data_IF_480025916172
#
_entry.id   IF_480025916172
#
_cell.length_a   1.000
_cell.length_b   1.000
_cell.length_c   1.000
_cell.angle_alpha   90.00
_cell.angle_beta   90.00
_cell.angle_gamma   90.00
#
_symmetry.space_group_name_H-M   'P 1'
#
loop_
_entity.id
_entity.type
_entity.pdbx_description
1 polymer ?
#
# COMPACT_ATOMS: atom_id res chain seq x y z
N UNK A 1 35.33 20.60 15.43
CA UNK A 1 34.96 21.60 14.68
C UNK A 1 36.51 21.25 13.27
N UNK A 2 37.14 21.58 14.06
CA UNK A 2 39.14 20.94 13.41
C UNK A 2 38.42 19.74 12.74
N UNK A 3 38.13 18.44 13.33
CA UNK A 3 38.09 16.99 13.15
C UNK A 3 36.71 17.38 12.12
N UNK A 4 35.67 18.14 11.88
CA UNK A 4 35.29 18.28 10.72
C UNK A 4 35.56 18.50 9.34
N UNK A 5 36.86 18.68 9.71
CA UNK A 5 37.69 19.13 8.10
C UNK A 5 38.59 18.44 8.06
N UNK A 6 38.78 17.03 8.48
CA UNK A 6 40.19 16.13 8.94
C UNK A 6 40.17 15.31 7.64
N UNK A 7 41.28 15.09 7.60
CA UNK A 7 41.57 14.62 5.97
C UNK A 7 41.31 13.23 6.05
N UNK A 8 41.14 12.52 7.43
CA UNK A 8 41.12 11.28 8.02
C UNK A 8 39.69 10.86 7.63
N UNK A 9 38.77 9.82 7.16
CA UNK A 9 37.09 10.15 6.82
C UNK A 9 36.76 9.33 8.14
N UNK A 10 37.62 8.88 8.86
CA UNK A 10 37.06 7.86 10.17
C UNK A 10 37.30 9.21 11.36
N UNK A 11 37.94 10.24 11.31
CA UNK A 11 37.72 11.24 12.13
C UNK A 11 36.67 12.18 12.05
N UNK A 12 36.65 12.52 10.44
CA UNK A 12 35.36 13.25 10.23
C UNK A 12 34.04 12.51 10.60
N UNK A 13 33.57 11.68 10.12
CA UNK A 13 32.71 10.70 10.39
C UNK A 13 32.36 10.59 12.06
N UNK A 14 33.13 10.20 12.75
CA UNK A 14 33.12 10.34 13.94
C UNK A 14 32.51 11.22 15.11
N UNK A 15 33.75 12.30 14.19
CA UNK A 15 32.95 14.00 14.29
C UNK A 15 31.30 14.49 14.30
N UNK A 16 30.90 13.98 13.28
CA UNK A 16 29.28 14.09 12.69
C UNK A 16 28.24 13.16 13.55
N UNK A 17 29.16 12.17 13.61
CA UNK A 17 28.06 11.10 15.09
C UNK A 17 28.05 11.87 16.28
N UNK A 18 29.29 12.04 16.82
CA UNK A 18 29.14 12.77 18.42
C UNK A 18 28.69 14.22 18.44
N UNK A 19 28.80 15.21 17.01
CA UNK A 19 27.54 16.18 17.00
C UNK A 19 26.52 15.77 17.22
N UNK A 20 25.71 14.64 16.17
CA UNK A 20 24.45 14.37 16.28
C UNK A 20 23.74 13.74 17.81
N UNK A 21 24.93 12.81 18.95
CA UNK A 21 24.85 12.58 20.07
C UNK A 21 24.51 13.53 21.02
N UNK A 22 25.24 14.99 20.77
CA UNK A 22 24.92 15.69 21.51
C UNK A 22 24.08 16.69 21.26
N UNK A 23 23.05 16.38 20.23
CA UNK A 23 21.69 17.18 19.69
C UNK A 23 21.99 18.88 19.90
N UNK A 24 20.77 19.05 20.18
CA UNK A 24 20.24 20.77 19.74
C UNK A 24 20.97 20.98 20.40
N UNK A 25 21.93 20.89 21.82
CA UNK A 25 22.80 21.19 22.44
C UNK A 25 24.35 21.95 21.25
N UNK A 26 24.29 21.24 20.61
CA UNK A 26 25.83 21.39 19.79
C UNK A 26 24.68 22.29 18.52
N UNK A 27 23.41 22.41 18.45
CA UNK A 27 23.31 22.74 17.39
C UNK A 27 23.59 24.43 17.24
N UNK A 28 24.64 24.97 16.79
CA UNK A 28 25.53 26.03 16.63
C UNK A 28 25.40 26.67 14.91
N UNK A 29 24.99 27.82 14.66
CA UNK A 29 24.93 28.01 13.12
C UNK A 29 26.43 27.27 12.15
N UNK A 30 27.35 27.78 12.97
CA UNK A 30 29.03 27.31 12.70
C UNK A 30 29.23 25.71 12.70
N UNK A 31 28.18 24.78 13.53
CA UNK A 31 27.95 23.48 13.27
C UNK A 31 27.21 22.77 12.29
N UNK A 32 25.72 23.43 12.14
CA UNK A 32 25.26 23.47 10.92
C UNK A 32 25.47 23.11 9.28
N UNK A 33 26.39 24.76 9.63
CA UNK A 33 27.23 25.03 8.74
C UNK A 33 28.31 24.13 7.94
N UNK A 34 29.03 23.49 8.75
CA UNK A 34 30.11 22.32 8.79
C UNK A 34 29.52 20.79 8.31
N UNK A 35 28.30 20.68 9.26
CA UNK A 35 27.58 19.54 9.02
C UNK A 35 27.09 19.75 7.25
N UNK A 36 26.51 21.01 6.86
CA UNK A 36 25.82 21.13 5.32
C UNK A 36 27.23 20.85 4.25
N UNK A 37 28.59 21.14 4.85
CA UNK A 37 29.43 21.50 4.08
C UNK A 37 30.36 19.80 3.92
N UNK A 38 29.93 18.50 5.07
CA UNK A 38 30.37 17.69 5.18
C UNK A 38 28.72 16.39 3.68
N UNK A 39 27.83 17.19 3.91
CA UNK A 39 26.93 16.67 3.40
C UNK A 39 27.01 16.47 1.84
N UNK A 40 28.48 16.81 1.41
CA UNK A 40 28.75 16.74 -0.29
C UNK A 40 30.12 16.10 -0.10
N UNK A 41 30.40 15.37 0.83
CA UNK A 41 32.11 14.73 1.46
C UNK A 41 32.11 13.56 -0.24
N UNK A 42 33.17 13.42 -0.35
CA UNK A 42 33.14 12.06 -1.18
C UNK A 42 33.05 10.80 -0.88
N UNK A 43 33.37 10.75 0.32
CA UNK A 43 32.60 9.55 1.05
C UNK A 43 31.55 9.34 1.91
N UNK A 44 30.95 8.18 1.62
CA UNK A 44 29.44 7.98 1.87
C UNK A 44 29.22 8.10 3.43
N UNK A 45 29.62 6.99 4.08
CA UNK A 45 30.32 7.09 5.50
C UNK A 45 29.81 8.76 6.14
N UNK A 46 30.66 9.66 5.76
CA UNK A 46 30.84 11.25 6.27
C UNK A 46 29.51 11.77 5.63
N UNK A 47 28.77 11.63 4.59
CA UNK A 47 27.56 12.14 4.20
C UNK A 47 26.36 11.23 4.66
N UNK A 48 26.39 10.09 4.88
CA UNK A 48 25.29 10.08 5.69
C UNK A 48 25.20 10.03 7.35
N UNK A 49 26.42 9.88 8.41
CA UNK A 49 26.80 10.69 9.78
C UNK A 49 26.17 12.03 9.91
N UNK A 50 26.32 13.06 8.15
CA UNK A 50 26.09 14.20 8.69
C UNK A 50 24.55 14.45 7.98
N UNK A 51 24.22 13.41 7.92
CA UNK A 51 22.40 13.64 7.50
C UNK A 51 21.87 13.35 9.25
N UNK A 52 22.43 12.21 9.67
CA UNK A 52 21.82 11.88 10.89
C UNK A 52 22.17 12.52 11.90
N UNK A 53 23.42 13.78 11.54
CA UNK A 53 23.75 14.40 12.52
C UNK A 53 22.67 15.73 12.70
N UNK A 54 22.28 16.02 11.56
CA UNK A 54 21.60 17.37 11.03
C UNK A 54 20.06 17.04 12.02
N UNK A 55 19.23 15.52 11.44
CA UNK A 55 18.72 15.24 12.19
C UNK A 55 18.27 15.36 13.50
N UNK A 56 19.56 14.98 14.06
CA UNK A 56 19.58 14.80 15.68
C UNK A 56 20.07 16.14 16.29
N UNK A 57 20.05 17.13 15.54
CA UNK A 57 20.18 18.40 16.19
C UNK A 57 18.76 19.15 16.08
N UNK A 58 18.06 18.53 14.98
CA UNK A 58 16.50 19.18 15.75
C UNK A 58 16.13 19.95 14.90
N UNK A 59 15.42 20.78 15.55
CA UNK A 59 14.78 22.46 14.91
C UNK A 59 15.57 23.25 14.74
N UNK A 60 16.70 23.41 15.42
CA UNK A 60 17.98 24.41 15.25
C UNK A 60 18.74 23.97 13.94
N UNK A 61 18.52 22.86 13.06
CA UNK A 61 19.27 22.28 11.89
C UNK A 61 18.40 22.74 10.56
N UNK A 62 17.16 22.99 10.79
CA UNK A 62 16.27 23.13 10.01
C UNK A 62 16.14 24.66 9.34
N UNK A 63 17.28 25.24 8.48
CA UNK A 63 17.34 25.94 8.46
C UNK A 63 17.02 25.77 6.69
N UNK A 64 16.32 26.63 6.18
CA UNK A 64 16.59 26.94 4.66
C UNK A 64 17.12 26.28 3.49
N UNK A 65 18.42 26.12 3.66
CA UNK A 65 19.66 25.68 3.39
C UNK A 65 19.89 24.35 3.61
N UNK A 66 19.70 24.45 5.21
CA UNK A 66 20.30 22.88 5.20
C UNK A 66 19.13 21.71 4.53
N UNK A 67 17.73 22.42 4.65
CA UNK A 67 17.01 21.80 3.95
C UNK A 67 17.00 20.98 3.02
N UNK A 68 17.61 22.71 1.79
CA UNK A 68 17.39 22.56 0.37
C UNK A 68 18.95 21.57 0.14
N UNK A 69 19.84 21.55 0.95
CA UNK A 69 21.06 20.48 1.02
C UNK A 69 20.42 19.23 1.04
N UNK A 70 19.57 18.58 2.30
CA UNK A 70 18.95 17.32 2.78
C UNK A 70 17.99 16.81 1.53
N UNK A 71 17.63 17.42 0.70
CA UNK A 71 16.78 17.26 0.09
C UNK A 71 17.19 17.22 -1.48
N UNK A 72 18.64 17.79 -1.76
CA UNK A 72 19.53 17.79 -2.48
C UNK A 72 19.88 16.02 -2.46
N UNK A 73 20.25 15.54 -1.19
CA UNK A 73 21.03 13.98 -0.57
C UNK A 73 19.53 13.07 -0.81
N UNK A 74 18.76 13.57 -1.10
CA UNK A 74 17.56 12.44 -1.30
C UNK A 74 17.96 11.78 -2.81
N UNK A 75 18.59 11.90 -3.78
CA UNK A 75 19.46 11.99 -4.63
C UNK A 75 20.77 11.19 -4.90
N UNK A 76 21.30 11.14 -3.34
CA UNK A 76 22.99 10.22 -3.18
C UNK A 76 22.74 9.07 -3.96
N UNK A 77 24.09 8.63 -4.82
CA UNK A 77 24.38 7.41 -5.17
C UNK A 77 24.54 6.43 -3.95
N UNK A 78 24.57 6.63 -2.63
CA UNK A 78 24.50 5.94 -1.67
C UNK A 78 23.20 5.69 -1.28
N UNK A 79 22.08 4.44 -0.70
CA UNK A 79 21.36 3.64 -0.35
C UNK A 79 20.62 4.33 1.21
N UNK A 80 22.00 4.19 1.95
CA UNK A 80 22.51 4.52 3.01
C UNK A 80 22.47 6.24 3.36
N UNK A 81 23.05 6.60 2.72
CA UNK A 81 23.21 8.23 2.45
C UNK A 81 21.56 8.75 2.42
N UNK A 82 21.42 8.48 1.50
CA UNK A 82 19.37 8.70 1.28
C UNK A 82 18.69 8.09 2.23
N UNK A 83 18.52 7.40 2.88
CA UNK A 83 17.82 6.39 3.95
C UNK A 83 18.15 7.78 5.16
N UNK A 84 19.61 7.89 5.44
CA UNK A 84 19.49 9.21 6.79
C UNK A 84 19.13 10.07 6.37
N UNK A 85 19.33 11.24 4.82
CA UNK A 85 18.39 12.36 4.41
C UNK A 85 17.17 12.05 4.56
N UNK A 86 16.36 10.88 4.57
CA UNK A 86 14.82 11.28 4.92
C UNK A 86 14.56 11.06 6.15
N UNK A 87 15.41 10.21 6.78
CA UNK A 87 15.44 10.15 8.19
C UNK A 87 15.60 11.75 9.32
N UNK A 88 16.51 12.14 8.65
CA UNK A 88 16.80 13.90 9.16
C UNK A 88 15.65 14.85 8.49
N UNK A 89 15.37 14.37 7.50
CA UNK A 89 14.18 15.65 6.99
C UNK A 89 12.95 15.10 8.09
N UNK A 90 12.48 14.44 8.07
CA UNK A 90 11.91 13.71 8.97
C UNK A 90 12.00 13.91 10.76
N UNK A 91 13.35 13.72 11.33
CA UNK A 91 13.83 14.28 12.51
C UNK A 91 13.98 15.60 12.82
N UNK A 92 13.75 16.41 11.83
CA UNK A 92 13.61 17.94 12.00
C UNK A 92 12.55 18.61 12.39
N UNK A 93 11.72 17.99 12.29
CA UNK A 93 10.15 17.80 13.68
C UNK A 93 9.33 19.19 13.15
N UNK A 94 8.48 18.94 14.11
CA UNK A 94 6.54 19.81 13.80
C UNK A 94 7.15 20.99 13.34
N UNK A 95 7.98 22.03 13.75
CA UNK A 95 7.95 23.36 13.60
C UNK A 95 9.12 23.74 12.36
N UNK A 96 9.54 22.73 11.92
CA UNK A 96 10.55 23.13 10.51
C UNK A 96 9.69 22.73 9.23
N UNK A 97 8.61 22.41 9.55
CA UNK A 97 7.92 21.83 8.32
C UNK A 97 7.35 23.65 7.62
N UNK A 98 8.11 24.05 7.18
CA UNK A 98 7.72 25.15 6.30
C UNK A 98 7.24 24.63 4.93
N UNK A 99 6.52 25.78 4.87
CA UNK A 99 5.62 25.45 3.17
C UNK A 99 7.11 25.43 1.83
N UNK A 100 7.87 25.93 2.38
CA UNK A 100 8.85 25.44 1.36
C UNK A 100 9.44 24.38 1.22
N UNK A 101 9.39 23.60 2.48
CA UNK A 101 10.09 22.06 2.60
C UNK A 101 9.30 21.50 2.07
N UNK A 102 7.93 21.30 2.55
CA UNK A 102 6.90 20.78 1.45
C UNK A 102 7.11 20.69 -0.18
N UNK A 103 7.03 22.12 -0.52
CA UNK A 103 7.23 22.17 -1.14
C UNK A 103 8.11 21.72 -2.71
N UNK A 104 10.19 21.84 -1.71
CA UNK A 104 11.09 20.96 -2.38
C UNK A 104 10.49 19.52 -2.37
N UNK A 105 10.12 18.60 -1.22
CA UNK A 105 9.71 17.32 -1.18
C UNK A 105 8.75 17.36 -2.50
N UNK A 106 7.66 18.26 -3.08
CA UNK A 106 6.91 18.01 -4.02
C UNK A 106 7.47 18.41 -5.41
N UNK A 107 7.95 19.23 -5.55
CA UNK A 107 9.19 19.30 -6.75
C UNK A 107 10.20 17.95 -6.78
N UNK A 108 10.15 17.37 -5.77
CA UNK A 108 11.23 16.10 -5.72
C UNK A 108 10.32 14.75 -6.22
N UNK A 109 9.02 15.07 -5.75
CA UNK A 109 8.59 14.23 -6.50
C UNK A 109 8.32 13.89 -8.46
N UNK A 110 8.76 14.80 -8.76
CA UNK A 110 9.40 14.75 -10.38
C UNK A 110 10.32 15.05 -10.78
N UNK A 111 11.31 13.98 -9.95
CA UNK A 111 13.03 14.18 -10.42
C UNK A 111 13.22 13.15 -11.27
N UNK A 112 13.86 13.18 -12.09
CA UNK A 112 14.27 11.97 -13.27
C UNK A 112 14.64 10.92 -12.19
N UNK A 113 14.95 10.62 -11.12
CA UNK A 113 15.50 9.70 -10.59
C UNK A 113 14.68 8.87 -9.66
N UNK A 114 13.90 8.20 -9.51
CA UNK A 114 13.32 7.09 -8.70
C UNK A 114 13.71 7.21 -7.48
N UNK A 115 15.21 7.03 -7.16
CA UNK A 115 15.13 7.04 -5.78
C UNK A 115 14.81 8.27 -4.92
N UNK A 116 15.04 9.27 -5.69
CA UNK A 116 14.83 10.48 -5.09
C UNK A 116 12.95 10.96 -5.34
N UNK A 117 12.66 10.32 -6.03
CA UNK A 117 10.87 10.31 -5.87
C UNK A 117 10.44 9.42 -4.68
N UNK A 118 10.86 8.59 -4.82
CA UNK A 118 10.58 7.16 -3.73
C UNK A 118 10.70 7.93 -2.19
N UNK A 119 12.22 8.59 -2.31
CA UNK A 119 12.45 9.05 -1.10
C UNK A 119 11.60 10.69 -0.24
N UNK A 120 11.58 10.94 -1.79
CA UNK A 120 10.37 12.11 -1.50
C UNK A 120 8.84 11.90 -1.15
N UNK A 121 8.45 10.80 -1.56
CA UNK A 121 7.40 10.38 -1.16
C UNK A 121 7.16 9.78 0.01
N UNK A 122 8.02 9.07 0.77
CA UNK A 122 8.62 8.39 2.13
C UNK A 122 8.75 9.99 2.90
N UNK A 123 9.24 10.50 2.21
CA UNK A 123 9.47 12.05 3.52
C UNK A 123 8.18 12.49 3.64
N UNK A 124 7.81 13.07 2.82
CA UNK A 124 5.89 13.72 2.93
C UNK A 124 4.70 12.69 3.46
N UNK A 125 4.79 11.22 3.39
CA UNK A 125 4.42 10.19 4.57
C UNK A 125 5.27 10.64 5.97
N UNK A 126 6.07 10.48 6.02
CA UNK A 126 6.23 10.72 7.63
C UNK A 126 6.15 12.30 7.97
N UNK A 127 5.72 13.12 7.41
CA UNK A 127 5.78 14.56 8.11
C UNK A 127 4.33 14.65 7.97
N UNK A 128 3.51 14.01 6.79
CA UNK A 128 2.12 13.74 7.10
C UNK A 128 1.30 12.55 8.26
N UNK A 129 1.87 11.97 8.66
CA UNK A 129 2.59 11.04 9.85
C UNK A 129 1.89 11.76 11.37
N UNK A 130 3.09 13.00 11.66
CA UNK A 130 3.15 13.14 12.77
C UNK A 130 1.95 14.30 12.90
N UNK A 131 1.78 15.32 12.34
CA UNK A 131 1.79 16.77 12.67
C UNK A 131 0.90 17.68 11.57
N UNK A 132 1.86 17.39 10.26
CA UNK A 132 1.50 18.62 9.01
C UNK A 132 0.64 18.04 7.83
N UNK A 133 -0.28 17.42 8.46
CA UNK A 133 -1.63 16.54 7.66
C UNK A 133 -2.32 17.29 6.67
N UNK A 134 -2.65 18.35 6.90
CA UNK A 134 -3.48 19.60 6.05
C UNK A 134 -2.33 20.08 5.26
N UNK A 135 -1.34 20.64 5.36
CA UNK A 135 -0.66 21.87 4.02
C UNK A 135 -0.29 20.15 3.64
N UNK A 136 0.76 19.56 4.27
CA UNK A 136 1.09 17.92 3.10
C UNK A 136 -0.09 17.38 2.08
N UNK A 137 -1.73 17.33 2.29
CA UNK A 137 -2.34 17.10 1.15
C UNK A 137 -3.12 18.30 0.70
N UNK A 138 -2.71 19.70 1.03
CA UNK A 138 -2.99 21.19 0.35
C UNK A 138 -2.19 20.91 -0.84
N UNK A 139 -0.58 20.18 -0.83
CA UNK A 139 0.38 20.24 -1.48
C UNK A 139 0.44 19.01 -2.81
N UNK A 140 -0.33 17.82 -1.85
CA UNK A 140 -0.01 16.70 -2.47
C UNK A 140 -1.64 17.05 -3.42
N UNK A 141 -2.26 17.64 -3.33
CA UNK A 141 -3.87 17.87 -4.01
C UNK A 141 -2.83 19.01 -5.42
N UNK A 142 -2.55 19.69 -5.22
CA UNK A 142 -1.64 20.83 -6.50
C UNK A 142 -1.17 19.68 -6.98
N UNK A 143 -0.01 19.10 -6.76
CA UNK A 143 0.15 18.15 -7.22
C UNK A 143 -0.44 17.27 -8.36
N UNK A 144 -1.61 16.53 -8.02
CA UNK A 144 -2.62 15.61 -8.29
C UNK A 144 -2.85 16.84 -10.10
N UNK A 145 -2.49 17.79 -10.19
CA UNK A 145 -3.13 18.76 -11.23
C UNK A 145 -1.66 19.19 -12.03
N UNK A 146 -0.44 18.82 -11.44
CA UNK A 146 0.63 18.82 -12.47
C UNK A 146 0.57 18.54 -13.76
N UNK A 147 1.59 19.52 -14.52
CA UNK A 147 1.66 19.10 -15.90
C UNK A 147 2.14 17.70 -16.68
N UNK A 148 3.17 17.44 -15.07
CA UNK A 148 4.03 16.48 -15.26
C UNK A 148 3.65 14.95 -14.17
N UNK A 149 3.41 13.76 -15.64
CA UNK A 149 2.64 12.66 -14.57
C UNK A 149 3.58 11.96 -13.96
N UNK A 150 4.83 11.95 -14.24
CA UNK A 150 5.67 11.76 -12.77
C UNK A 150 5.59 12.40 -11.66
N UNK A 151 5.29 13.91 -11.51
CA UNK A 151 4.50 14.49 -10.50
C UNK A 151 2.68 13.87 -9.94
N UNK A 152 2.24 13.43 -10.92
CA UNK A 152 0.63 13.39 -10.53
C UNK A 152 0.70 11.90 -9.99
N UNK A 153 1.59 10.67 -10.40
CA UNK A 153 1.58 9.52 -9.78
C UNK A 153 2.41 9.26 -9.02
N UNK A 154 3.91 10.18 -8.28
CA UNK A 154 4.30 9.91 -7.42
C UNK A 154 3.07 10.79 -5.79
N UNK A 155 2.56 11.86 -6.27
CA UNK A 155 1.65 12.48 -5.38
C UNK A 155 0.35 11.45 -5.52
N UNK A 156 -0.17 10.60 -6.53
CA UNK A 156 -0.93 9.17 -5.94
C UNK A 156 -0.28 7.78 -4.80
N UNK A 157 0.62 8.22 -4.92
CA UNK A 157 1.37 7.10 -4.43
C UNK A 157 1.87 7.86 -3.00
N UNK A 158 2.16 8.86 -2.88
CA UNK A 158 2.30 9.56 -1.57
C UNK A 158 1.00 9.74 -0.67
N UNK A 159 -0.21 10.20 -1.47
CA UNK A 159 -1.53 10.11 -0.67
C UNK A 159 -2.11 8.55 -0.41
N UNK A 160 -1.18 7.47 -1.16
CA UNK A 160 -1.62 6.04 -1.25
C UNK A 160 -1.18 5.77 0.66
N UNK A 161 -0.11 6.14 0.79
CA UNK A 161 1.15 6.35 1.85
C UNK A 161 0.10 6.50 3.12
N UNK A 162 -0.11 7.95 3.18
CA UNK A 162 -0.90 8.68 3.58
C UNK A 162 -2.43 8.03 4.41
N UNK A 163 -2.59 6.92 3.60
CA UNK A 163 -3.81 6.30 3.46
C UNK A 163 -5.08 6.28 4.11
N UNK A 164 -6.60 6.39 5.23
CA UNK A 164 -7.26 6.86 5.76
C UNK A 164 -6.99 8.06 5.83
N UNK A 165 -5.77 8.37 6.97
CA UNK A 165 -6.11 10.16 6.72
C UNK A 165 -5.58 10.90 5.67
N UNK A 166 -5.07 10.76 4.49
CA UNK A 166 -5.44 11.38 3.50
C UNK A 166 -7.31 11.74 2.99
N UNK A 167 -7.91 11.21 3.36
CA UNK A 167 -9.32 11.02 2.74
C UNK A 167 -10.24 12.12 3.40
N UNK A 168 -10.14 13.31 2.20
CA UNK A 168 -10.59 14.55 2.28
C UNK A 168 -11.16 14.67 1.40
N UNK A 169 -12.51 15.57 1.08
CA UNK A 169 -13.36 15.47 -0.39
C UNK A 169 -12.51 15.68 -1.42
N UNK A 170 -11.40 17.39 -0.79
CA UNK A 170 -10.79 17.64 -2.47
C UNK A 170 -9.82 16.32 -2.36
N UNK A 171 -9.40 15.81 -1.82
CA UNK A 171 -8.59 14.65 -2.09
C UNK A 171 -8.94 13.72 -3.15
N UNK A 172 -10.00 13.10 -2.91
CA UNK A 172 -10.92 12.30 -3.49
C UNK A 172 -11.91 12.55 -5.11
N UNK A 173 -12.00 13.81 -5.14
CA UNK A 173 -12.22 14.65 -6.16
C UNK A 173 -11.37 14.84 -7.25
N UNK A 174 -9.92 15.18 -6.49
CA UNK A 174 -8.59 14.93 -7.39
C UNK A 174 -8.14 13.77 -7.46
N UNK A 175 -8.59 12.78 -7.13
CA UNK A 175 -8.21 10.98 -7.72
C UNK A 175 -9.13 10.69 -8.30
N UNK A 176 -10.71 11.24 -8.36
CA UNK A 176 -11.72 11.04 -9.80
C UNK A 176 -11.03 11.71 -10.88
N UNK A 177 -10.69 12.63 -10.77
CA UNK A 177 -9.73 13.34 -12.16
C UNK A 177 -8.50 12.36 -12.18
N UNK A 178 -7.75 12.12 -11.66
CA UNK A 178 -6.87 11.04 -11.92
C UNK A 178 -7.26 9.34 -12.61
N UNK A 179 -8.16 9.15 -12.20
CA UNK A 179 -9.36 8.25 -13.03
C UNK A 179 -9.37 8.24 -14.49
N UNK A 180 -9.38 9.37 -14.83
CA UNK A 180 -9.46 9.86 -16.47
C UNK A 180 -8.06 10.00 -16.74
N UNK A 181 -6.64 9.82 -16.47
CA UNK A 181 -5.65 10.26 -16.75
C UNK A 181 -5.15 9.45 -18.09
N UNK A 182 -4.28 10.31 -19.02
CA UNK A 182 -4.21 9.67 -20.10
C UNK A 182 -3.10 8.77 -19.49
N UNK A 183 -2.00 8.73 -18.63
CA UNK A 183 -0.95 7.96 -18.49
C UNK A 183 -1.50 6.75 -17.55
N UNK A 184 -1.48 5.41 -18.09
CA UNK A 184 -1.90 4.54 -17.08
C UNK A 184 -1.47 4.06 -15.71
N UNK A 185 0.18 4.79 -15.02
CA UNK A 185 0.57 4.30 -14.09
C UNK A 185 -0.38 5.41 -13.15
N UNK A 186 -0.25 6.78 -13.92
CA UNK A 186 -1.29 7.86 -13.07
C UNK A 186 -2.39 7.01 -12.51
N UNK A 187 -2.89 6.17 -13.41
CA UNK A 187 -4.45 5.79 -13.07
C UNK A 187 -4.41 4.54 -12.36
N UNK A 188 -3.35 3.85 -12.10
CA UNK A 188 -2.94 2.79 -11.27
C UNK A 188 -2.87 3.01 -10.35
N UNK A 189 -2.35 4.21 -9.87
CA UNK A 189 -1.74 4.49 -8.48
C UNK A 189 -2.84 5.64 -7.96
N UNK A 190 -3.74 6.27 -8.60
CA UNK A 190 -4.96 6.69 -8.86
C UNK A 190 -6.04 5.58 -7.76
N UNK A 191 -6.19 4.60 -8.39
CA UNK A 191 -7.38 3.21 -8.13
C UNK A 191 -6.14 2.98 -6.61
N UNK A 192 -5.36 2.66 -6.79
CA UNK A 192 -4.35 2.59 -5.93
C UNK A 192 -4.15 3.05 -4.37
N UNK A 193 -4.49 4.53 -4.31
CA UNK A 193 -5.06 5.32 -3.53
C UNK A 193 -6.44 5.48 -3.22
N UNK A 194 -6.91 5.48 -3.92
CA UNK A 194 -8.19 5.56 -3.63
C UNK A 194 -8.89 4.28 -2.59
N UNK A 195 -8.47 3.09 -3.29
CA UNK A 195 -8.30 1.62 -1.94
C UNK A 195 -7.86 2.02 -0.45
N UNK A 196 -6.89 2.91 -0.59
CA UNK A 196 -5.84 2.75 0.47
C UNK A 196 -6.56 4.09 1.79
N UNK A 197 -7.06 4.86 1.11
CA UNK A 197 -8.33 5.42 1.48
C UNK A 197 -9.85 5.23 2.02
N UNK A 198 -9.95 3.42 1.79
CA UNK A 198 -10.65 3.13 2.39
C UNK A 198 -12.40 3.46 2.13
N UNK A 199 -13.41 3.60 3.55
CA UNK A 199 -14.79 3.38 2.82
C UNK A 199 -14.74 4.54 2.63
N UNK A 200 -13.90 5.60 3.16
CA UNK A 200 -14.34 7.14 3.17
C UNK A 200 -14.22 7.58 1.37
N UNK A 201 -13.81 7.02 1.04
CA UNK A 201 -13.02 7.07 -0.44
C UNK A 201 -14.65 6.63 -1.55
N UNK A 202 -15.65 5.99 -1.14
CA UNK A 202 -16.64 5.05 -1.49
C UNK A 202 -17.90 6.28 -2.07
N UNK A 203 -17.85 7.01 -2.91
CA UNK A 203 -18.40 7.96 -3.06
C UNK A 203 -18.99 7.48 -4.60
N UNK A 204 -20.28 8.01 -4.43
CA UNK A 204 -21.25 7.39 -6.04
C UNK A 204 -20.16 7.82 -7.04
N UNK A 205 -19.50 8.97 -7.52
CA UNK A 205 -18.58 9.32 -8.50
C UNK A 205 -17.97 8.53 -8.68
N UNK A 206 -16.98 7.92 -7.48
CA UNK A 206 -15.87 7.17 -7.28
C UNK A 206 -16.34 5.85 -8.00
N UNK A 207 -17.12 5.59 -7.12
CA UNK A 207 -17.65 4.26 -7.88
C UNK A 207 -18.06 4.12 -9.17
N UNK A 208 -19.17 4.95 -9.95
CA UNK A 208 -19.65 5.33 -11.21
C UNK A 208 -18.17 5.19 -12.58
N UNK A 209 -17.18 5.55 -11.54
CA UNK A 209 -15.59 5.34 -12.66
C UNK A 209 -15.21 4.27 -12.56
N UNK A 210 -14.93 3.68 -11.59
CA UNK A 210 -14.31 2.69 -11.31
C UNK A 210 -15.75 1.44 -12.17
N UNK A 211 -17.06 1.47 -11.78
CA UNK A 211 -17.61 0.72 -12.78
C UNK A 211 -17.46 0.63 -13.71
N UNK A 212 -16.92 1.98 -14.67
CA UNK A 212 -17.10 1.78 -16.02
C UNK A 212 -15.88 1.07 -16.43
N UNK A 213 -14.32 1.62 -15.52
CA UNK A 213 -13.38 0.95 -15.60
C UNK A 213 -13.36 -0.68 -15.69
N UNK A 214 -14.15 -1.15 -15.03
CA UNK A 214 -14.41 -2.60 -14.68
C UNK A 214 -15.05 -3.46 -16.89
N UNK A 215 -15.31 -2.62 -17.55
CA UNK A 215 -15.67 -2.92 -18.80
C UNK A 215 -14.53 -2.49 -19.72
N UNK A 216 -13.33 -1.65 -19.45
CA UNK A 216 -12.17 -1.56 -20.08
C UNK A 216 -11.53 -2.51 -20.88
N UNK A 217 -11.27 -2.29 -22.25
CA UNK A 217 -10.49 -3.46 -23.15
C UNK A 217 -9.16 -3.65 -22.31
N UNK A 218 -8.18 -3.02 -21.67
CA UNK A 218 -7.31 -3.16 -20.80
C UNK A 218 -7.67 -3.53 -19.74
N UNK A 219 -6.90 -5.48 -19.34
CA UNK A 219 -7.14 -6.36 -18.45
C UNK A 219 -6.39 -5.40 -17.38
N UNK A 220 -5.42 -4.63 -17.20
CA UNK A 220 -4.95 -3.87 -16.05
C UNK A 220 -5.66 -3.17 -15.81
N UNK A 221 -6.45 -2.41 -15.96
CA UNK A 221 -7.70 -1.69 -15.75
C UNK A 221 -8.65 -2.12 -15.49
N UNK A 222 -8.83 -3.29 -16.17
CA UNK A 222 -10.20 -4.30 -15.10
C UNK A 222 -9.99 -4.82 -13.73
N UNK A 223 -8.87 -5.51 -13.99
CA UNK A 223 -8.34 -5.90 -12.84
C UNK A 223 -7.98 -4.64 -11.47
N UNK A 224 -7.51 -3.54 -11.99
CA UNK A 224 -7.19 -2.88 -10.84
C UNK A 224 -8.80 -2.21 -10.35
N UNK A 225 -9.51 -2.22 -11.44
CA UNK A 225 -10.50 -1.41 -11.29
C UNK A 225 -11.49 -2.24 -9.79
N UNK A 226 -11.03 -3.62 -9.99
CA UNK A 226 -11.94 -5.23 -9.31
C UNK A 226 -10.90 -4.34 -7.70
N UNK A 227 -9.93 -3.84 -7.70
CA UNK A 227 -9.22 -4.09 -6.72
C UNK A 227 -9.39 -2.95 -5.35
N UNK A 228 -10.01 -1.67 -6.84
CA UNK A 228 -9.84 -0.54 -5.89
C UNK A 228 -11.57 -0.89 -5.17
N UNK A 229 -12.56 -1.50 -5.83
CA UNK A 229 -14.00 -1.40 -5.47
C UNK A 229 -13.87 -2.25 -4.37
N UNK A 230 -13.02 -3.44 -4.43
CA UNK A 230 -12.87 -3.93 -2.85
C UNK A 230 -12.31 -3.31 -1.93
N UNK A 231 -11.27 -2.71 -1.89
CA UNK A 231 -11.17 -1.90 -1.36
C UNK A 231 -11.21 -0.80 -0.24
N UNK A 232 -12.40 -0.14 -1.31
CA UNK A 232 -13.46 0.71 -0.75
C UNK A 232 -14.64 0.04 0.36
N UNK A 233 -14.52 -1.16 0.41
CA UNK A 233 -14.96 -2.22 1.44
C UNK A 233 -17.01 -2.35 1.00
N UNK A 234 -17.32 -2.38 2.06
CA UNK A 234 -18.68 -2.53 2.13
C UNK A 234 -19.78 -1.63 1.72
N UNK A 235 -19.61 -0.31 2.00
CA UNK A 235 -19.83 1.08 1.32
C UNK A 235 -19.97 0.80 -0.18
N UNK A 236 -19.53 0.32 -0.46
CA UNK A 236 -19.02 0.13 -2.20
C UNK A 236 -19.82 -1.41 -2.74
N UNK A 237 -20.43 -1.85 -1.98
CA UNK A 237 -20.95 -3.17 -2.11
C UNK A 237 -22.80 -3.07 -2.82
N UNK A 238 -22.56 -2.05 -3.73
CA UNK A 238 -23.91 -1.78 -4.69
C UNK A 238 -24.62 -2.56 -5.27
N UNK A 239 -25.72 -2.27 -6.02
CA UNK A 239 -26.08 -3.77 -6.77
C UNK A 239 -25.89 -3.65 -8.33
N UNK A 240 -24.97 -3.05 -8.88
CA UNK A 240 -24.59 -2.53 -10.03
C UNK A 240 -22.90 -2.74 -9.98
N UNK A 241 -22.23 -2.46 -8.97
CA UNK A 241 -20.70 -2.99 -8.63
C UNK A 241 -20.88 -4.35 -8.27
N UNK A 242 -21.91 -5.17 -7.63
CA UNK A 242 -21.95 -6.73 -7.79
C UNK A 242 -22.19 -7.41 -8.71
N UNK A 243 -22.85 -6.53 -9.42
CA UNK A 243 -23.50 -7.39 -11.23
C UNK A 243 -22.25 -7.26 -11.59
N UNK A 244 -21.13 -6.43 -12.22
CA UNK A 244 -19.93 -6.27 -12.28
C UNK A 244 -19.08 -7.37 -12.35
N UNK A 245 -18.87 -7.26 -11.06
CA UNK A 245 -17.63 -8.00 -10.36
C UNK A 245 -18.23 -9.58 -10.50
N UNK A 246 -19.75 -9.38 -10.85
CA UNK A 246 -20.12 -11.75 -11.19
C UNK A 246 -19.46 -11.77 -12.81
N UNK A 247 -19.52 -10.14 -13.54
CA UNK A 247 -19.20 -10.31 -14.83
C UNK A 247 -17.71 -10.79 -14.64
N UNK A 248 -17.08 -9.84 -13.85
CA UNK A 248 -15.52 -9.95 -14.24
C UNK A 248 -14.77 -11.32 -13.39
N UNK A 249 -16.09 -12.47 -12.96
CA UNK A 249 -15.61 -13.51 -12.42
C UNK A 249 -15.50 -14.49 -13.75
N UNK A 250 -15.99 -13.90 -15.04
CA UNK A 250 -15.77 -14.80 -16.09
C UNK A 250 -14.86 -14.25 -17.22
N UNK A 251 -13.94 -13.45 -16.64
CA UNK A 251 -13.34 -12.70 -17.38
C UNK A 251 -11.89 -13.68 -17.83
N UNK A 252 -11.86 -13.24 -19.50
CA UNK A 252 -10.66 -13.81 -20.10
C UNK A 252 -9.67 -13.77 -19.47
N UNK A 253 -8.95 -13.22 -18.73
CA UNK A 253 -7.68 -13.13 -17.94
C UNK A 253 -8.30 -13.37 -16.74
N UNK A 254 -6.58 -14.21 -16.04
CA UNK A 254 -7.09 -14.92 -14.85
C UNK A 254 -6.54 -13.59 -13.55
N UNK A 255 -5.54 -12.87 -14.16
CA UNK A 255 -5.78 -11.60 -13.09
C UNK A 255 -6.94 -10.36 -12.84
N UNK A 256 -7.81 -10.91 -13.63
CA UNK A 256 -9.03 -10.35 -13.63
C UNK A 256 -10.13 -10.59 -12.76
N UNK A 257 -10.38 -12.18 -13.07
CA UNK A 257 -11.11 -12.95 -12.14
C UNK A 257 -10.66 -13.13 -10.75
N UNK A 258 -8.79 -13.60 -10.91
CA UNK A 258 -8.93 -13.40 -9.40
C UNK A 258 -9.27 -11.92 -8.64
N UNK A 259 -8.85 -10.75 -9.25
CA UNK A 259 -9.17 -9.45 -8.77
C UNK A 259 -10.91 -9.49 -8.08
N UNK A 260 -11.89 -10.29 -9.37
CA UNK A 260 -13.16 -9.85 -8.98
C UNK A 260 -13.84 -10.73 -7.38
N UNK A 261 -12.82 -12.32 -7.33
CA UNK A 261 -12.88 -12.86 -6.37
C UNK A 261 -12.41 -12.36 -4.84
N UNK A 262 -11.66 -11.41 -4.97
CA UNK A 262 -10.67 -10.61 -4.02
C UNK A 262 -12.00 -9.82 -3.68
N UNK A 263 -12.29 -8.81 -4.68
CA UNK A 263 -13.00 -7.81 -4.56
C UNK A 263 -14.53 -8.08 -3.71
N UNK A 264 -14.89 -9.25 -4.55
CA UNK A 264 -16.38 -9.61 -3.91
C UNK A 264 -16.18 -10.13 -2.57
N UNK A 265 -15.43 -10.91 -2.57
CA UNK A 265 -14.99 -11.51 -0.63
C UNK A 265 -15.10 -9.85 0.16
N UNK A 266 -14.10 -8.79 -0.08
CA UNK A 266 -13.94 -7.59 0.43
C UNK A 266 -15.40 -6.81 0.68
N UNK A 267 -15.95 -7.02 0.14
CA UNK A 267 -17.68 -6.59 -0.03
C UNK A 267 -18.14 -7.36 0.99
N UNK A 268 -17.66 -8.19 1.45
CA UNK A 268 -18.26 -8.91 2.77
C UNK A 268 -19.85 -9.74 2.62
N UNK A 269 -20.63 -9.63 3.62
CA UNK A 269 -21.74 -9.87 3.87
C UNK A 269 -22.91 -9.07 2.94
N UNK A 270 -22.49 -7.94 2.47
CA UNK A 270 -23.72 -7.20 1.55
C UNK A 270 -23.26 -7.55 -0.09
N UNK A 271 -22.14 -8.37 -0.26
CA UNK A 271 -22.04 -9.26 -1.53
C UNK A 271 -22.51 -10.63 -1.53
N UNK A 272 -23.08 -10.97 -0.54
CA UNK A 272 -23.30 -12.24 -0.54
C UNK A 272 -24.84 -12.54 -0.84
N UNK A 273 -24.87 -12.35 -2.51
CA UNK A 273 -26.43 -12.84 -3.03
C UNK A 273 -25.95 -14.50 -4.17
N UNK A 274 -27.21 -14.61 -4.16
CA UNK A 274 -27.07 -16.01 -5.71
C UNK A 274 -25.96 -15.74 -6.31
N UNK A 275 -26.42 -14.94 -7.26
CA UNK A 275 -25.39 -14.53 -8.26
C UNK A 275 -23.62 -14.36 -7.95
N UNK A 276 -23.45 -14.03 -6.70
CA UNK A 276 -22.17 -14.13 -6.68
C UNK A 276 -21.64 -15.21 -6.20
N UNK A 277 -22.30 -16.03 -5.24
CA UNK A 277 -22.29 -17.14 -4.72
C UNK A 277 -22.14 -18.32 -5.81
N UNK A 278 -22.99 -18.46 -6.44
CA UNK A 278 -23.10 -19.12 -7.85
C UNK A 278 -21.41 -19.01 -8.59
N UNK A 279 -21.28 -17.62 -8.90
CA UNK A 279 -19.97 -17.19 -9.50
C UNK A 279 -18.54 -17.68 -9.01
N UNK A 280 -18.63 -18.02 -7.41
CA UNK A 280 -17.55 -18.16 -6.85
C UNK A 280 -17.49 -19.38 -6.53
N UNK A 281 -18.84 -19.97 -6.75
CA UNK A 281 -18.59 -21.57 -7.11
C UNK A 281 -18.06 -22.47 -8.08
N UNK A 282 -18.64 -21.47 -9.62
CA UNK A 282 -17.57 -21.58 -10.85
C UNK A 282 -16.18 -21.29 -10.49
N UNK A 283 -15.74 -20.49 -9.92
CA UNK A 283 -14.65 -19.91 -10.05
C UNK A 283 -13.25 -20.76 -8.81
N UNK A 284 -14.00 -21.51 -8.28
CA UNK A 284 -13.38 -23.18 -7.49
C UNK A 284 -13.19 -24.00 -8.45
N UNK A 285 -13.71 -24.16 -9.17
CA UNK A 285 -13.21 -24.87 -10.75
C UNK A 285 -12.28 -24.46 -11.53
N UNK A 286 -11.86 -23.35 -11.31
CA UNK A 286 -10.82 -22.24 -12.46
C UNK A 286 -9.64 -23.21 -12.69
N UNK A 287 -8.74 -22.96 -13.57
CA UNK A 287 -7.72 -23.44 -14.45
C UNK A 287 -6.22 -22.63 -13.80
N UNK A 288 -6.47 -21.20 -12.99
CA UNK A 288 -5.77 -20.72 -12.43
C UNK A 288 -5.90 -21.19 -11.14
N UNK A 289 -4.40 -21.53 -10.42
CA UNK A 289 -4.77 -21.93 -8.99
C UNK A 289 -5.05 -20.48 -7.51
N UNK A 290 -4.45 -19.74 -8.04
CA UNK A 290 -4.76 -18.07 -7.19
C UNK A 290 -5.94 -17.63 -7.19
N UNK A 291 -6.57 -17.78 -8.55
CA UNK A 291 -8.23 -17.41 -8.73
C UNK A 291 -8.81 -18.51 -7.80
N UNK A 292 -8.63 -20.32 -7.88
CA UNK A 292 -9.31 -21.23 -7.09
C UNK A 292 -9.23 -20.35 -5.77
N UNK A 293 -7.94 -20.27 -4.99
CA UNK A 293 -7.76 -20.09 -3.87
C UNK A 293 -8.63 -18.84 -3.11
N UNK A 294 -8.34 -17.88 -3.88
CA UNK A 294 -9.00 -16.30 -4.03
C UNK A 294 -10.49 -16.68 -3.75
N UNK A 295 -11.33 -17.47 -4.56
CA UNK A 295 -12.31 -18.08 -4.28
C UNK A 295 -13.07 -18.84 -3.40
N UNK A 296 -12.23 -20.02 -2.87
CA UNK A 296 -12.15 -20.13 -1.54
C UNK A 296 -12.93 -18.98 -0.60
N UNK A 297 -11.67 -18.09 -0.51
CA UNK A 297 -11.47 -17.20 0.83
C UNK A 297 -12.36 -15.89 0.51
N UNK A 298 -13.17 -15.87 -0.40
CA UNK A 298 -14.55 -14.73 -0.65
C UNK A 298 -15.43 -15.95 -0.68
N UNK A 299 -15.92 -16.91 -0.31
CA UNK A 299 -16.98 -17.49 -0.01
C UNK A 299 -16.89 -17.38 1.46
N UNK A 300 -15.91 -17.58 1.92
CA UNK A 300 -16.52 -17.76 3.29
C UNK A 300 -16.23 -15.82 4.03
N UNK A 301 -15.47 -15.14 3.63
CA UNK A 301 -15.68 -13.76 3.65
C UNK A 301 -17.07 -13.18 3.75
N UNK A 302 -17.91 -13.70 2.95
CA UNK A 302 -19.31 -13.68 2.21
C UNK A 302 -20.46 -14.34 3.71
N UNK A 303 -19.82 -15.04 4.97
CA UNK A 303 -20.44 -15.36 5.91
C UNK A 303 -21.09 -16.04 5.92
N UNK A 304 -22.37 -16.65 6.80
CA UNK A 304 -23.18 -17.49 7.04
C UNK A 304 -24.05 -17.71 5.39
N UNK A 305 -24.40 -16.72 5.18
CA UNK A 305 -25.13 -16.86 3.60
C UNK A 305 -24.57 -17.73 2.59
N UNK A 306 -22.93 -18.21 2.51
CA UNK A 306 -22.32 -19.03 1.29
C UNK A 306 -22.24 -19.96 2.31
N UNK A 307 -22.90 -20.46 3.43
CA UNK A 307 -22.88 -22.07 3.87
C UNK A 307 -23.95 -22.95 3.00
N UNK A 308 -24.13 -22.63 1.86
CA UNK A 308 -25.04 -23.64 1.33
C UNK A 308 -24.50 -25.07 1.11
N UNK A 309 -25.31 -25.98 0.64
CA UNK A 309 -24.94 -27.43 0.33
C UNK A 309 -24.07 -27.64 -0.49
N UNK A 310 -24.09 -26.95 -1.43
CA UNK A 310 -23.28 -26.95 -2.89
C UNK A 310 -21.80 -26.34 -2.99
N UNK A 311 -21.81 -25.26 -2.02
CA UNK A 311 -20.75 -24.34 -1.41
C UNK A 311 -19.63 -25.46 -0.42
N UNK A 312 -20.65 -25.85 0.41
CA UNK A 312 -19.91 -26.87 0.94
C UNK A 312 -19.07 -28.65 0.48
N UNK A 313 -20.36 -28.49 -0.39
CA UNK A 313 -19.83 -30.14 -1.48
C UNK A 313 -18.34 -29.53 -2.03
N UNK A 314 -18.79 -28.21 -2.65
CA UNK A 314 -17.15 -27.55 -3.44
C UNK A 314 -16.02 -27.33 -3.00
N UNK A 315 -16.25 -26.84 -1.76
CA UNK A 315 -15.10 -26.42 -0.36
C UNK A 315 -14.48 -27.59 -0.32
N UNK A 316 -15.38 -29.12 -0.29
CA UNK A 316 -14.92 -30.46 0.56
C UNK A 316 -14.19 -30.91 -0.90
N UNK A 317 -14.48 -30.75 -2.46
CA UNK A 317 -13.76 -31.44 -3.57
C UNK A 317 -12.07 -30.31 -3.56
N UNK A 318 -12.31 -28.75 -2.64
CA UNK A 318 -11.18 -28.19 -3.32
C UNK A 318 -10.31 -28.52 -1.91
N UNK A 319 -10.40 -29.60 -0.83
CA UNK A 319 -9.70 -30.36 0.47
C UNK A 319 -9.01 -31.04 -0.62
N UNK A 320 -8.99 -31.28 -2.11
CA UNK A 320 -8.26 -32.33 -2.89
C UNK A 320 -7.39 -31.53 -3.58
N UNK A 321 -7.31 -30.57 -3.90
CA UNK A 321 -6.86 -29.69 -4.82
C UNK A 321 -5.40 -30.00 -4.90
N UNK A 322 -4.49 -29.89 -6.61
CA UNK A 322 -3.17 -29.74 -6.57
C UNK A 322 -2.58 -29.20 -5.68
N UNK A 323 -3.15 -27.79 -5.80
CA UNK A 323 -2.28 -26.58 -5.17
C UNK A 323 -2.66 -26.39 -3.44
N UNK A 324 -1.63 -26.48 -2.65
CA UNK A 324 -1.50 -26.49 -1.07
C UNK A 324 -2.54 -24.95 -0.81
N UNK A 325 -2.41 -24.27 -1.52
CA UNK A 325 -3.04 -22.62 -0.83
C UNK A 325 -4.73 -22.79 -1.31
N UNK A 326 -5.14 -23.39 -2.37
CA UNK A 326 -6.31 -23.92 -2.46
C UNK A 326 -6.64 -24.50 -1.33
N UNK A 327 -6.13 -25.88 -0.96
CA UNK A 327 -6.12 -27.26 0.17
C UNK A 327 -6.23 -26.27 1.64
N UNK A 328 -5.62 -25.00 1.37
CA UNK A 328 -5.41 -24.20 3.28
C UNK A 328 -6.53 -23.83 3.29
N UNK A 329 -6.80 -22.94 1.86
CA UNK A 329 -7.91 -21.80 2.20
C UNK A 329 -9.82 -22.53 2.08
N UNK A 330 -9.32 -24.17 2.07
CA UNK A 330 -11.00 -24.94 1.91
C UNK A 330 -11.00 -25.43 3.13
N UNK A 331 -9.70 -25.78 3.70
CA UNK A 331 -9.80 -26.21 5.13
C UNK A 331 -10.03 -24.74 5.70
N UNK A 332 -9.33 -23.51 5.98
CA UNK A 332 -9.96 -22.21 6.87
C UNK A 332 -11.79 -22.23 6.24
N UNK A 333 -11.81 -22.02 5.36
CA UNK A 333 -13.53 -21.71 5.21
C UNK A 333 -14.39 -22.82 5.75
N UNK A 334 -14.41 -23.98 5.40
CA UNK A 334 -14.88 -25.21 6.05
C UNK A 334 -14.80 -24.97 7.72
N UNK A 335 -14.32 -23.90 8.48
CA UNK A 335 -13.18 -23.99 9.70
C UNK A 335 -14.58 -22.83 10.32
N UNK A 336 -14.19 -21.90 9.06
CA UNK A 336 -15.07 -20.51 9.08
C UNK A 336 -17.01 -21.11 8.90
N UNK A 337 -17.07 -21.47 8.50
CA UNK A 337 -18.61 -22.34 7.98
C UNK A 337 -19.32 -22.76 9.59
N UNK A 338 -18.41 -23.15 10.32
CA UNK A 338 -18.63 -24.06 11.51
C UNK A 338 -19.06 -25.33 11.79
N UNK A 339 -20.95 -25.24 12.46
CA UNK A 339 -21.82 -26.29 12.23
C UNK A 339 -22.21 -26.45 11.10
N UNK A 340 -22.52 -25.42 9.90
CA UNK A 340 -23.12 -25.35 8.89
C UNK A 340 -22.40 -26.49 8.19
N UNK A 341 -21.09 -26.55 7.99
CA UNK A 341 -20.33 -27.36 7.30
C UNK A 341 -19.74 -28.50 7.78
N UNK A 342 -20.20 -29.11 9.50
CA UNK A 342 -20.43 -30.30 9.72
C UNK A 342 -20.89 -31.55 8.77
N UNK A 343 -20.46 -31.93 8.24
CA UNK A 343 -21.38 -32.90 7.15
C UNK A 343 -20.46 -34.06 7.31
N UNK A 344 -20.71 -35.06 7.36
CA UNK A 344 -19.75 -37.04 7.17
C UNK A 344 -18.83 -36.31 6.62
N UNK A 345 -18.85 -36.01 4.88
CA UNK A 345 -18.45 -36.03 3.52
C UNK A 345 -16.88 -35.23 4.05
N UNK A 346 -17.24 -33.73 4.94
CA UNK A 346 -16.23 -32.75 4.97
C UNK A 346 -15.71 -33.33 6.20
N UNK A 347 -15.93 -33.93 7.29
CA UNK A 347 -15.09 -34.77 8.24
C UNK A 347 -14.38 -35.52 8.19
N UNK A 348 -14.75 -36.33 7.60
CA UNK A 348 -14.09 -37.39 6.65
C UNK A 348 -12.65 -37.18 6.21
N UNK A 349 -13.03 -36.22 4.85
CA UNK A 349 -11.98 -35.70 4.24
C UNK A 349 -11.11 -35.02 5.32
N UNK A 350 -11.67 -33.84 6.24
CA UNK A 350 -10.54 -33.43 7.22
C UNK A 350 -9.62 -34.02 8.20
N UNK A 351 -10.26 -35.11 8.29
CA UNK A 351 -9.52 -36.14 8.97
C UNK A 351 -8.61 -37.03 8.54
N UNK A 352 -8.32 -36.62 7.24
CA UNK A 352 -7.27 -37.25 6.38
C UNK A 352 -6.39 -36.03 5.94
N UNK A 353 -6.72 -35.00 6.03
CA UNK A 353 -5.92 -33.97 5.48
C UNK A 353 -4.34 -33.57 6.46
N UNK A 354 -4.53 -33.60 8.30
CA UNK A 354 -3.69 -34.03 8.58
C UNK A 354 -2.09 -34.79 7.80
N UNK A 355 -2.43 -35.44 7.29
CA UNK A 355 -1.67 -36.33 6.45
C UNK A 355 -1.03 -35.40 4.98
N UNK A 356 -1.55 -34.31 5.12
CA UNK A 356 -1.21 -33.47 3.92
C UNK A 356 0.58 -33.29 3.73
N UNK A 357 1.19 -33.16 2.74
CA UNK A 357 2.59 -33.23 2.52
C UNK A 357 2.95 -31.32 2.85
N UNK A 358 2.18 -30.60 3.17
CA UNK A 358 2.25 -29.30 3.47
C UNK A 358 1.57 -29.25 4.66
N UNK A 359 2.73 -28.10 5.46
CA UNK A 359 2.51 -28.24 6.79
C UNK A 359 1.43 -26.98 7.17
N UNK A 360 1.04 -26.47 6.30
CA UNK A 360 0.12 -24.91 6.69
C UNK A 360 -1.24 -25.64 6.44
N UNK A 361 -1.71 -26.56 5.94
CA UNK A 361 -2.88 -27.55 5.07
C UNK A 361 -3.03 -28.04 6.64
N UNK A 362 -1.97 -29.11 6.94
CA UNK A 362 -2.05 -29.71 8.44
C UNK A 362 -2.95 -29.14 9.57
N UNK A 363 -2.19 -27.75 9.60
CA UNK A 363 -2.37 -26.91 10.76
C UNK A 363 -4.09 -26.39 10.55
N UNK A 364 -4.21 -26.14 9.34
CA UNK A 364 -5.56 -25.34 9.18
C UNK A 364 -6.76 -26.74 9.29
N UNK A 365 -6.58 -27.61 8.99
CA UNK A 365 -7.19 -28.90 8.64
C UNK A 365 -7.68 -29.27 10.20
N UNK A 366 -6.60 -29.74 11.21
CA UNK A 366 -7.45 -29.67 12.61
C UNK A 366 -7.64 -28.11 12.87
N UNK A 367 -7.41 -27.35 12.64
CA UNK A 367 -8.20 -26.01 13.37
C UNK A 367 -9.49 -26.33 12.77
N UNK A 368 -9.74 -26.48 11.57
CA UNK A 368 -11.06 -26.75 11.32
C UNK A 368 -11.98 -27.49 12.08
N UNK A 369 -11.48 -28.98 11.75
CA UNK A 369 -11.94 -29.94 12.89
C UNK A 369 -11.80 -29.49 14.20
N UNK A 370 -11.75 -28.42 14.82
CA UNK A 370 -11.80 -28.22 16.34
C UNK A 370 -13.23 -26.53 15.87
N UNK A 371 -13.23 -26.59 15.05
CA UNK A 371 -14.59 -25.47 14.90
C UNK A 371 -15.62 -26.18 14.17
N UNK A 372 -15.45 -27.40 13.93
CA UNK A 372 -16.73 -27.80 13.21
C UNK A 372 -17.51 -28.83 14.52
#
# INVERSE_FOLDING_TARGET
MIALVDSDVDVQSSACGALGELGEKAATSEVISRLMTALRDSDEDVRSRACDALGQLGEKAATSEGINRLVIVLGDSDENVQSSAREALGKLGEKAVTNEMISRLVIALGDSNEDVQWSARKALWKLGEKTATSEVISRLVIALGDSNEDVRWSACEALRLLGEKAATSEVISRLVIALEDSNADVWWSACGALGKLGEQAAMSEVISRLVIALGDSDRYVRSSACQALGKLGEKAATSEVISRLVIALGDSDDDVRLSACEALGELCEKAATSEVISGLVIALGDSDKHVRSSACRALGQLGEKAATSEVISRLAIALGDSDEGVRSGACEVLGQLCENAATSEVISQLVIAPGDSDEYVRGRACQALGGL
#
